data_IF_838514922054
#
_entry.id   IF_838514922054
#
_cell.length_a   1.000
_cell.length_b   1.000
_cell.length_c   1.000
_cell.angle_alpha   90.00
_cell.angle_beta   90.00
_cell.angle_gamma   90.00
#
_symmetry.space_group_name_H-M   'P 1'
#
loop_
_entity.id
_entity.type
_entity.pdbx_description
1 polymer ?
#
# COMPACT_ATOMS: atom_id res chain seq x y z
N UNK A 1 0.57 1.82 -36.83
CA UNK A 1 -0.21 2.62 -36.24
C UNK A 1 -0.56 3.08 -35.01
N UNK A 2 -0.58 1.68 -33.99
CA UNK A 2 -0.22 2.19 -32.71
C UNK A 2 0.71 2.48 -31.61
N UNK A 3 2.11 2.29 -32.69
CA UNK A 3 3.18 2.30 -32.10
C UNK A 3 3.90 3.79 -31.66
N UNK A 4 2.89 5.08 -32.66
CA UNK A 4 3.04 6.27 -32.18
C UNK A 4 1.97 6.37 -30.97
N UNK A 5 1.01 5.96 -30.82
CA UNK A 5 0.25 6.30 -29.29
C UNK A 5 1.05 6.03 -28.43
N UNK A 6 1.43 5.13 -27.89
CA UNK A 6 2.57 3.97 -26.91
C UNK A 6 3.61 5.48 -26.30
N UNK A 7 3.75 6.03 -27.76
CA UNK A 7 4.92 7.00 -27.93
C UNK A 7 4.59 8.11 -27.20
N UNK A 8 3.65 9.01 -27.30
CA UNK A 8 2.81 9.79 -26.79
C UNK A 8 2.13 9.39 -25.69
N UNK A 9 1.42 8.57 -25.14
CA UNK A 9 1.27 8.14 -23.81
C UNK A 9 2.62 8.41 -23.26
N UNK A 10 3.82 8.21 -23.17
CA UNK A 10 5.16 7.49 -22.93
C UNK A 10 5.78 8.67 -22.34
N UNK A 11 5.61 10.11 -23.29
CA UNK A 11 5.86 11.58 -23.31
C UNK A 11 4.69 11.91 -22.09
N UNK A 12 3.93 11.65 -22.35
CA UNK A 12 2.56 12.88 -21.23
C UNK A 12 2.87 12.09 -20.10
N UNK A 13 3.22 10.68 -19.94
CA UNK A 13 3.46 10.23 -18.57
C UNK A 13 4.46 10.66 -17.73
N UNK A 14 5.87 11.24 -19.06
CA UNK A 14 7.28 11.45 -18.66
C UNK A 14 6.94 13.18 -17.89
N UNK A 15 7.70 12.87 -16.66
CA UNK A 15 7.71 13.83 -15.69
C UNK A 15 6.62 14.24 -14.90
N UNK A 16 6.09 12.69 -14.68
CA UNK A 16 4.90 12.51 -13.27
C UNK A 16 5.89 11.93 -12.18
N UNK A 17 4.95 11.86 -11.27
CA UNK A 17 5.49 10.96 -10.02
C UNK A 17 5.01 9.63 -10.48
N UNK A 18 5.51 8.22 -11.01
CA UNK A 18 4.87 7.09 -10.74
C UNK A 18 4.56 6.12 -9.72
N UNK A 19 4.41 5.45 -9.75
CA UNK A 19 3.61 4.14 -8.93
C UNK A 19 4.25 4.11 -8.05
N UNK A 20 4.41 4.53 -6.64
CA UNK A 20 5.09 4.96 -5.31
C UNK A 20 4.91 3.94 -4.79
N UNK A 21 5.29 3.60 -3.68
CA UNK A 21 4.81 2.35 -2.96
C UNK A 21 3.24 2.93 -1.52
N UNK A 22 3.21 4.24 -1.57
CA UNK A 22 2.14 4.48 -0.99
C UNK A 22 0.79 3.46 -2.03
N UNK A 23 0.92 4.43 -3.17
CA UNK A 23 -0.37 3.74 -4.24
C UNK A 23 -0.14 2.56 -4.13
N UNK A 24 1.11 1.75 -4.36
CA UNK A 24 0.61 0.10 -4.43
C UNK A 24 0.41 -0.27 -3.02
N UNK A 25 0.34 0.22 -2.04
CA UNK A 25 -0.71 -0.03 -0.56
C UNK A 25 -1.87 0.24 -0.98
N UNK A 26 -2.16 1.06 -1.31
CA UNK A 26 -3.66 1.74 -1.43
C UNK A 26 -4.35 1.06 -2.64
N UNK A 27 -3.73 0.59 -3.39
CA UNK A 27 -4.45 -0.28 -4.64
C UNK A 27 -4.39 -1.74 -4.33
N UNK A 28 -3.80 -2.66 -3.60
CA UNK A 28 -3.62 -3.46 -2.50
C UNK A 28 -4.92 -3.59 -2.21
N UNK A 29 -4.87 -2.41 -1.11
CA UNK A 29 -6.77 -2.07 -0.23
C UNK A 29 -7.24 -2.25 -1.15
N UNK A 30 -7.50 -1.79 -2.08
CA UNK A 30 -8.80 -1.44 -3.06
C UNK A 30 -9.11 -2.44 -3.85
N UNK A 31 -7.88 -3.87 -4.25
CA UNK A 31 -8.29 -4.83 -4.71
C UNK A 31 -8.93 -5.58 -3.87
N UNK A 32 -8.26 -5.49 -2.79
CA UNK A 32 -8.71 -6.68 -1.31
C UNK A 32 -10.32 -5.97 -0.97
N UNK A 33 -10.64 -5.33 -0.96
CA UNK A 33 -12.13 -4.64 -1.19
C UNK A 33 -13.14 -5.21 -1.83
N UNK A 34 -12.59 -4.62 -2.84
CA UNK A 34 -13.67 -5.35 -4.25
C UNK A 34 -13.54 -6.55 -3.70
N UNK A 35 -12.60 -7.56 -3.76
CA UNK A 35 -12.76 -8.91 -3.91
C UNK A 35 -13.70 -9.58 -2.56
N UNK A 36 -13.55 -8.90 -1.39
CA UNK A 36 -14.38 -8.99 0.27
C UNK A 36 -16.22 -8.92 -0.74
N UNK A 37 -16.26 -7.45 -1.21
CA UNK A 37 -17.44 -7.13 -1.78
C UNK A 37 -17.81 -8.48 -2.74
N UNK A 38 -17.08 -8.73 -3.51
CA UNK A 38 -17.57 -10.37 -4.30
C UNK A 38 -18.27 -10.96 -3.83
N UNK A 39 -16.97 -11.45 -3.02
CA UNK A 39 -17.18 -12.98 -1.84
C UNK A 39 -18.67 -12.87 -0.76
N UNK A 40 -18.71 -12.05 -0.20
CA UNK A 40 -19.85 -10.76 0.63
C UNK A 40 -21.22 -11.03 0.15
N UNK A 41 -21.27 -10.46 -1.19
CA UNK A 41 -22.15 -10.65 -1.92
C UNK A 41 -22.79 -11.71 -2.62
N UNK A 42 -21.72 -12.68 -3.30
CA UNK A 42 -21.91 -13.97 -3.59
C UNK A 42 -22.60 -15.21 -2.41
N UNK A 43 -21.46 -15.09 -1.20
CA UNK A 43 -21.96 -15.62 -0.17
C UNK A 43 -23.11 -15.55 1.14
N UNK A 44 -23.20 -14.32 1.34
CA UNK A 44 -23.98 -13.86 2.16
C UNK A 44 -24.96 -12.76 1.62
N UNK A 45 -26.43 -13.53 0.96
CA UNK A 45 -27.18 -13.04 0.22
C UNK A 45 -28.12 -12.70 1.22
N UNK A 46 -27.98 -12.18 2.16
CA UNK A 46 -29.04 -11.54 3.40
C UNK A 46 -29.09 -10.02 2.92
N UNK A 47 -30.38 -9.47 3.07
CA UNK A 47 -30.64 -7.81 2.61
C UNK A 47 -29.98 -7.08 3.76
N UNK A 48 -29.63 -7.55 4.65
CA UNK A 48 -28.91 -6.45 5.69
C UNK A 48 -27.69 -6.45 5.16
N UNK A 49 -26.92 -7.25 4.50
CA UNK A 49 -25.80 -6.97 4.64
C UNK A 49 -25.11 -6.82 3.17
N UNK A 50 -26.21 -6.80 2.12
CA UNK A 50 -26.46 -5.91 0.72
C UNK A 50 -26.62 -4.61 1.13
N UNK A 51 -27.21 -4.17 1.55
CA UNK A 51 -27.18 -2.78 2.02
C UNK A 51 -25.34 -2.16 2.28
N UNK A 52 -24.97 -2.73 3.38
CA UNK A 52 -23.55 -2.33 3.96
C UNK A 52 -22.23 -2.53 2.53
N UNK A 53 -22.73 -3.90 1.56
CA UNK A 53 -21.70 -3.56 0.47
C UNK A 53 -22.32 -2.87 -0.71
N UNK A 54 -23.19 -2.27 -0.59
CA UNK A 54 -23.66 -1.09 -1.67
C UNK A 54 -23.31 0.04 -1.24
N UNK A 55 -22.98 0.46 0.23
CA UNK A 55 -22.27 1.64 0.67
C UNK A 55 -20.71 1.41 0.17
N UNK A 56 -20.20 -0.06 0.55
CA UNK A 56 -19.09 0.28 0.73
C UNK A 56 -18.45 0.40 -0.71
N UNK A 57 -19.54 -0.10 -1.89
CA UNK A 57 -19.20 0.25 -3.46
C UNK A 57 -18.62 1.87 -3.40
N UNK A 58 -19.52 2.60 -2.31
CA UNK A 58 -19.23 3.87 -2.83
C UNK A 58 -17.60 4.30 -2.50
N UNK A 59 -17.21 3.33 -1.32
CA UNK A 59 -16.13 4.39 -0.43
C UNK A 59 -15.10 3.74 -1.73
N UNK A 60 -15.47 2.56 -2.29
CA UNK A 60 -14.59 2.49 -3.11
C UNK A 60 -13.75 2.96 -4.37
N UNK A 61 -15.24 3.95 -5.00
CA UNK A 61 -14.96 4.18 -6.23
C UNK A 61 -14.41 6.16 -5.79
N UNK A 62 -14.42 6.37 -4.64
CA UNK A 62 -14.21 7.38 -3.88
C UNK A 62 -12.21 6.85 -3.89
N UNK A 63 -12.15 5.92 -3.83
CA UNK A 63 -10.86 5.68 -3.20
C UNK A 63 -9.85 5.20 -4.34
N UNK A 64 -10.83 4.89 -5.72
CA UNK A 64 -10.03 4.95 -6.87
C UNK A 64 -9.96 6.47 -7.57
N UNK A 65 -10.69 7.23 -7.68
CA UNK A 65 -10.90 8.80 -7.95
C UNK A 65 -9.33 8.79 -7.08
N UNK A 66 -9.12 9.12 -5.48
CA UNK A 66 -8.00 9.51 -4.81
C UNK A 66 -6.66 9.20 -5.54
N UNK A 67 -6.81 7.75 -5.68
CA UNK A 67 -5.78 7.15 -6.46
C UNK A 67 -5.15 7.60 -7.64
N UNK A 68 -6.61 7.52 -8.74
CA UNK A 68 -6.05 8.38 -10.02
C UNK A 68 -5.80 9.90 -10.08
N UNK A 69 -6.40 10.89 -9.12
CA UNK A 69 -6.04 12.56 -8.85
C UNK A 69 -4.42 12.19 -8.24
N UNK A 70 -4.28 11.23 -7.35
CA UNK A 70 -2.64 11.18 -7.51
C UNK A 70 -1.59 10.73 -7.62
N UNK A 71 -1.98 10.11 -8.63
CA UNK A 71 -1.14 9.55 -10.27
C UNK A 71 -1.00 10.84 -11.43
N UNK A 72 -1.69 11.77 -11.24
CA UNK A 72 -2.22 12.54 -12.26
C UNK A 72 -1.72 13.69 -11.61
N UNK A 73 -1.53 13.67 -10.21
CA UNK A 73 -0.64 15.12 -9.70
C UNK A 73 0.88 15.54 -10.02
N UNK A 74 0.96 17.25 -10.35
CA UNK A 74 2.24 17.01 -10.77
C UNK A 74 3.09 17.95 -9.78
N UNK A 75 2.51 17.71 -8.43
CA UNK A 75 3.11 18.26 -7.55
C UNK A 75 4.25 16.74 -6.44
N UNK A 76 5.49 16.83 -7.18
CA UNK A 76 6.28 15.71 -6.81
C UNK A 76 6.64 15.68 -5.61
N UNK A 77 7.14 17.20 -4.84
CA UNK A 77 8.13 17.35 -3.32
C UNK A 77 7.26 17.01 -2.70
N UNK A 78 5.85 17.17 -2.84
CA UNK A 78 4.62 16.94 -1.71
C UNK A 78 3.86 15.40 -1.51
N UNK A 79 4.24 15.06 -2.80
CA UNK A 79 3.96 13.23 -2.60
C UNK A 79 5.04 12.79 -2.13
N UNK A 80 6.32 13.10 -2.79
CA UNK A 80 7.65 12.61 -2.08
C UNK A 80 7.68 12.58 -0.15
N UNK A 81 7.68 13.72 0.10
CA UNK A 81 6.91 14.26 1.58
C UNK A 81 5.93 13.24 2.32
N UNK A 82 5.02 13.35 1.97
CA UNK A 82 4.07 11.99 2.10
C UNK A 82 4.25 10.41 2.29
N UNK A 83 5.15 9.95 1.17
CA UNK A 83 5.40 8.85 0.64
C UNK A 83 6.57 8.56 1.86
N UNK A 84 7.39 9.18 2.02
CA UNK A 84 8.58 9.34 3.52
C UNK A 84 8.11 9.03 5.38
N UNK A 85 7.07 9.88 5.25
CA UNK A 85 6.25 9.52 6.03
C UNK A 85 5.50 8.13 6.16
N UNK A 86 4.83 7.70 5.22
CA UNK A 86 4.76 6.60 5.12
C UNK A 86 5.71 5.30 5.22
N UNK A 87 6.48 5.45 4.07
CA UNK A 87 7.94 4.77 4.69
C UNK A 87 8.92 4.70 6.16
N UNK A 88 8.17 5.89 6.91
CA UNK A 88 8.92 6.02 8.46
C UNK A 88 8.12 4.86 9.34
N UNK A 89 6.17 5.22 9.15
CA UNK A 89 5.60 4.35 9.65
C UNK A 89 5.57 2.53 9.28
N UNK A 90 5.79 2.71 7.81
CA UNK A 90 6.59 0.79 7.62
C UNK A 90 7.32 0.91 7.99
N UNK A 91 8.66 1.44 8.53
CA UNK A 91 9.58 1.02 8.75
C UNK A 91 9.85 0.89 10.39
N UNK A 92 8.79 1.63 11.01
CA UNK A 92 9.05 1.37 12.61
C UNK A 92 7.99 0.14 12.81
N UNK A 93 6.73 -0.10 12.23
CA UNK A 93 6.24 -1.44 12.11
C UNK A 93 7.28 -2.82 11.80
N UNK A 94 7.37 -2.45 10.50
CA UNK A 94 8.36 -3.55 9.85
C UNK A 94 9.53 -4.44 11.22
N UNK A 95 10.32 -3.12 12.25
CA UNK A 95 11.07 -3.13 13.07
C UNK A 95 10.55 -3.51 14.48
N UNK A 96 9.40 -3.64 14.59
CA UNK A 96 8.70 -4.10 15.72
C UNK A 96 8.65 -5.57 15.72
N UNK A 97 7.90 -5.80 14.31
CA UNK A 97 7.67 -7.21 14.06
C UNK A 97 9.29 -7.84 13.70
N UNK A 98 10.67 -7.22 13.23
CA UNK A 98 11.31 -7.46 12.44
C UNK A 98 12.39 -7.61 14.23
N UNK A 99 12.80 -6.93 15.21
CA UNK A 99 12.88 -7.25 16.33
C UNK A 99 13.01 -8.39 17.12
N UNK A 100 11.63 -8.96 17.06
CA UNK A 100 11.13 -10.23 17.64
C UNK A 100 11.67 -11.44 16.95
N UNK A 101 11.75 -10.77 15.49
CA UNK A 101 12.19 -12.62 14.81
C UNK A 101 13.51 -12.11 14.84
N UNK A 102 14.29 -11.26 14.65
CA UNK A 102 15.84 -11.20 14.40
C UNK A 102 16.44 -11.47 16.47
N UNK A 103 15.81 -11.11 17.22
CA UNK A 103 15.90 -11.16 18.67
C UNK A 103 16.00 -12.93 19.01
N UNK A 104 15.51 -13.70 17.96
CA UNK A 104 14.96 -15.22 18.01
C UNK A 104 15.83 -16.01 17.52
N UNK A 105 16.52 -15.82 16.51
CA UNK A 105 16.93 -16.32 15.54
C UNK A 105 18.66 -16.10 15.90
N UNK A 106 18.79 -15.05 16.38
CA UNK A 106 20.34 -14.31 16.58
C UNK A 106 20.65 -15.26 17.71
N UNK A 107 19.60 -15.53 18.78
CA UNK A 107 19.43 -16.09 19.85
C UNK A 107 19.78 -17.62 19.39
N UNK A 108 19.42 -18.37 18.60
CA UNK A 108 19.96 -19.89 18.29
C UNK A 108 21.08 -20.32 17.52
N UNK A 109 21.63 -19.48 16.82
CA UNK A 109 22.70 -19.26 15.74
C UNK A 109 24.16 -18.51 16.92
N UNK A 110 23.81 -17.58 17.58
CA UNK A 110 25.28 -17.09 18.22
C UNK A 110 24.95 -17.09 19.34
N UNK A 111 25.77 -17.71 20.70
CA UNK A 111 25.81 -17.88 22.08
C UNK A 111 26.64 -15.83 22.12
N UNK A 112 25.85 -14.84 22.63
CA UNK A 112 26.39 -13.89 22.35
C UNK A 112 26.79 -13.65 24.24
N UNK A 113 28.03 -13.57 24.48
CA UNK A 113 28.59 -13.23 25.99
C UNK A 113 28.67 -11.76 25.90
N UNK A 114 28.28 -11.70 27.17
CA UNK A 114 28.52 -9.93 27.69
C UNK A 114 29.37 -10.00 28.53
N UNK A 115 30.74 -9.12 28.34
CA UNK A 115 31.71 -9.13 29.17
C UNK A 115 31.41 -7.99 30.98
N UNK A 116 31.32 -8.80 31.72
CA UNK A 116 30.97 -8.49 33.07
C UNK A 116 31.68 -7.56 33.72
N UNK A 117 32.87 -7.31 32.71
CA UNK A 117 33.47 -5.34 33.29
C UNK A 117 32.86 -4.03 32.31
N UNK A 118 32.51 -4.44 31.60
CA UNK A 118 31.95 -3.64 30.68
C UNK A 118 30.33 -3.75 30.51
N UNK A 119 29.70 -2.21 30.85
CA UNK A 119 28.18 -2.59 30.37
C UNK A 119 27.54 -1.60 29.39
#
# INVERSE_FOLDING_TARGET
>A
MFKNLHYRFALFMQGRYGTDQLSRFLSVILIVLILLEWICNRFLAFPGVLLFVRAAGFINMILLFVLYFRTFSRNIPKRYAENQKFLELKSRLSSFFGKTHRGSSQRIEYHIYKCPQCS
#
